data_IF_074750725879
#
_entry.id   IF_074750725879
#
_cell.length_a   1.000
_cell.length_b   1.000
_cell.length_c   1.000
_cell.angle_alpha   90.00
_cell.angle_beta   90.00
_cell.angle_gamma   90.00
#
_symmetry.space_group_name_H-M   'P 1'
#
loop_
_entity.id
_entity.type
_entity.pdbx_description
1 polymer ?
#
# COMPACT_ATOMS: atom_id res chain seq x y z
N UNK A 1 -17.05 5.94 8.80
CA UNK A 1 -15.91 6.10 9.38
C UNK A 1 -14.73 5.48 8.18
N UNK A 2 -14.14 6.61 8.36
CA UNK A 2 -12.73 6.40 7.15
C UNK A 2 -11.43 6.14 8.74
N UNK A 3 -10.58 5.14 7.98
CA UNK A 3 -9.24 5.14 8.93
C UNK A 3 -7.67 4.89 7.47
N UNK A 4 -7.29 6.15 8.10
CA UNK A 4 -5.97 6.62 7.59
C UNK A 4 -5.31 5.52 8.16
N UNK A 5 -4.30 4.85 7.73
CA UNK A 5 -3.20 3.37 9.11
C UNK A 5 -1.91 4.49 8.12
N UNK A 6 -0.99 4.26 8.83
CA UNK A 6 0.37 5.05 8.43
C UNK A 6 1.77 3.99 9.08
N UNK A 7 2.44 3.79 8.23
CA UNK A 7 3.82 2.92 8.60
C UNK A 7 4.60 4.29 9.69
N UNK A 8 4.29 5.59 9.22
CA UNK A 8 5.79 6.41 9.61
C UNK A 8 7.08 6.27 8.49
N UNK A 9 8.16 6.91 8.41
CA UNK A 9 9.07 6.68 7.72
C UNK A 9 9.73 5.26 8.34
N UNK A 10 9.66 4.06 7.77
CA UNK A 10 9.78 2.92 8.22
C UNK A 10 11.76 2.82 7.84
N UNK A 11 12.76 3.70 7.87
CA UNK A 11 13.98 3.76 7.38
C UNK A 11 14.56 4.62 9.00
N UNK A 12 13.83 5.11 9.36
CA UNK A 12 14.09 6.23 10.66
C UNK A 12 14.54 5.28 12.13
N UNK A 13 13.33 4.05 11.84
CA UNK A 13 13.16 3.43 12.99
C UNK A 13 14.34 2.88 13.95
N UNK A 14 14.89 2.91 15.09
CA UNK A 14 16.15 2.66 15.88
C UNK A 14 16.37 0.69 15.73
N UNK A 15 17.34 0.05 16.20
CA UNK A 15 18.62 -0.75 15.89
C UNK A 15 17.94 -2.05 15.56
N UNK A 16 16.40 -2.56 15.49
CA UNK A 16 16.02 -3.94 16.15
C UNK A 16 14.50 -3.74 15.05
N UNK A 17 14.41 -3.84 13.88
CA UNK A 17 14.28 -3.80 12.42
C UNK A 17 15.59 -4.18 11.79
N UNK A 18 15.62 -5.31 12.16
CA UNK A 18 17.14 -6.38 11.83
C UNK A 18 17.74 -6.09 10.55
N UNK A 19 18.47 -5.11 10.35
CA UNK A 19 19.23 -5.38 9.17
C UNK A 19 19.50 -6.35 8.46
N UNK A 20 18.13 -7.06 8.14
CA UNK A 20 17.33 -8.18 7.28
C UNK A 20 17.47 -7.46 5.85
N UNK A 21 18.35 -7.25 5.11
CA UNK A 21 18.13 -7.25 3.30
C UNK A 21 17.99 -8.81 2.53
N UNK A 22 16.60 -9.55 3.69
CA UNK A 22 16.13 -10.65 3.34
C UNK A 22 14.69 -10.13 2.32
N UNK A 23 14.46 -10.14 0.84
CA UNK A 23 13.61 -9.75 0.39
C UNK A 23 12.02 -10.48 0.85
N UNK A 24 11.87 -9.17 1.63
CA UNK A 24 10.46 -9.77 2.49
C UNK A 24 9.17 -9.02 1.41
N UNK A 25 8.52 -9.57 1.57
CA UNK A 25 7.50 -9.59 0.34
C UNK A 25 6.41 -8.41 0.86
N UNK A 26 6.34 -7.25 0.34
CA UNK A 26 5.76 -6.14 0.87
C UNK A 26 4.56 -6.04 1.46
N UNK A 27 3.86 -6.79 2.06
CA UNK A 27 2.75 -6.93 3.19
C UNK A 27 3.11 -7.51 4.25
N UNK A 28 4.58 -8.17 4.22
CA UNK A 28 4.95 -8.34 5.73
C UNK A 28 5.91 -7.57 5.76
N UNK A 29 6.68 -6.48 4.85
CA UNK A 29 7.00 -5.38 5.47
C UNK A 29 6.20 -4.31 5.86
N UNK A 30 4.85 -3.89 5.16
CA UNK A 30 3.62 -3.06 5.54
C UNK A 30 2.97 -3.32 7.00
N UNK A 31 2.55 -4.98 7.47
CA UNK A 31 1.73 -5.25 8.56
C UNK A 31 2.83 -5.37 9.71
N UNK A 32 4.28 -5.61 9.78
CA UNK A 32 5.26 -5.14 10.73
C UNK A 32 5.24 -3.87 10.87
N UNK A 33 5.46 -3.01 10.18
CA UNK A 33 5.88 -1.32 10.25
C UNK A 33 4.54 -0.92 10.84
N UNK A 34 3.35 -1.55 10.43
CA UNK A 34 1.81 -1.13 10.85
C UNK A 34 2.24 -1.37 12.51
N UNK A 35 2.22 -2.64 12.69
CA UNK A 35 2.10 -2.98 14.35
C UNK A 35 3.85 -2.17 14.99
N UNK A 36 4.56 -2.33 14.38
CA UNK A 36 5.60 -1.44 15.39
C UNK A 36 5.56 -0.43 15.14
N UNK A 37 4.98 0.84 14.68
CA UNK A 37 4.36 2.31 14.58
C UNK A 37 3.33 2.51 15.51
N UNK A 38 1.98 1.58 15.62
CA UNK A 38 1.36 1.32 16.66
C UNK A 38 1.67 1.30 17.97
N UNK A 39 2.37 0.49 18.37
CA UNK A 39 3.34 0.22 19.89
C UNK A 39 3.89 1.49 19.96
N UNK A 40 4.59 1.97 19.26
CA UNK A 40 5.33 2.94 19.14
C UNK A 40 5.09 4.30 19.87
N UNK A 41 3.64 4.42 19.15
CA UNK A 41 2.63 5.30 19.45
C UNK A 41 1.63 6.09 20.79
N UNK A 42 1.38 4.31 20.62
CA UNK A 42 1.00 4.11 22.13
C UNK A 42 1.96 3.79 23.38
N UNK A 43 3.16 3.82 23.20
CA UNK A 43 4.29 4.81 24.23
C UNK A 43 3.96 3.56 25.34
N UNK A 44 3.66 1.88 24.68
CA UNK A 44 4.26 1.03 25.40
C UNK A 44 5.19 0.66 25.56
N UNK A 45 6.15 0.42 26.77
CA UNK A 45 7.43 -0.26 27.10
C UNK A 45 6.81 -1.66 26.63
N UNK A 46 7.87 -2.66 25.84
CA UNK A 46 8.07 -3.83 25.98
C UNK A 46 8.14 -4.26 27.25
N UNK A 47 7.06 -5.19 27.89
CA UNK A 47 7.32 -5.69 29.36
C UNK A 47 8.13 -6.96 29.34
N UNK A 48 9.69 -6.59 29.78
CA UNK A 48 10.53 -7.58 30.04
C UNK A 48 9.94 -8.33 31.16
N UNK A 49 9.21 -9.95 30.97
CA UNK A 49 8.92 -10.71 31.31
C UNK A 49 10.52 -11.74 31.23
N UNK A 50 10.88 -11.79 31.84
CA UNK A 50 12.02 -13.13 32.47
C UNK A 50 11.42 -14.00 31.91
N UNK A 51 10.63 -14.59 31.13
CA UNK A 51 10.93 -16.10 29.92
C UNK A 51 11.80 -16.54 29.35
N UNK A 52 12.65 -17.52 29.82
CA UNK A 52 13.31 -18.22 28.73
C UNK A 52 13.69 -18.00 27.52
N UNK A 53 14.52 -17.66 27.12
CA UNK A 53 14.40 -17.18 25.51
C UNK A 53 14.59 -18.69 23.83
N UNK A 54 13.36 -18.82 24.34
CA UNK A 54 13.47 -19.59 22.43
C UNK A 54 12.45 -19.41 21.52
N UNK A 55 11.60 -18.13 21.85
CA UNK A 55 11.35 -18.20 20.79
C UNK A 55 11.13 -16.14 20.06
N UNK A 56 11.76 -15.80 18.95
CA UNK A 56 12.12 -14.61 19.05
C UNK A 56 11.07 -13.88 17.92
N UNK A 57 9.62 -14.29 17.63
CA UNK A 57 8.74 -13.82 16.80
C UNK A 57 7.56 -13.65 18.08
N UNK A 58 7.31 -13.39 18.76
CA UNK A 58 6.20 -12.92 19.90
C UNK A 58 6.29 -11.52 19.62
N UNK A 59 4.92 -10.56 18.94
CA UNK A 59 4.65 -9.27 19.46
C UNK A 59 4.60 -9.17 20.51
N UNK A 60 5.06 -7.83 21.25
CA UNK A 60 4.77 -7.86 22.65
C UNK A 60 3.65 -8.36 23.35
N UNK A 61 3.21 -8.54 24.31
CA UNK A 61 2.02 -8.63 24.94
C UNK A 61 1.43 -7.20 25.86
N UNK A 62 0.57 -6.29 25.47
CA UNK A 62 -0.16 -5.57 26.31
C UNK A 62 -0.86 -6.29 27.13
N UNK A 63 -1.46 -5.37 28.16
CA UNK A 63 -1.79 -5.81 29.79
C UNK A 63 -3.24 -5.18 29.47
N UNK A 64 -3.35 -4.15 28.84
CA UNK A 64 -4.83 -3.49 28.93
C UNK A 64 -4.80 -2.55 27.53
N UNK A 65 -5.99 -2.50 26.98
CA UNK A 65 -5.94 -1.27 25.88
C UNK A 65 -6.11 0.27 26.38
N UNK A 66 -5.29 0.75 26.13
CA UNK A 66 -5.31 2.30 26.05
C UNK A 66 -6.84 2.85 25.18
N UNK A 67 -6.85 3.71 25.72
CA UNK A 67 -7.87 4.14 24.97
C UNK A 67 -7.29 5.33 23.51
N UNK A 68 -7.63 4.47 22.35
CA UNK A 68 -7.14 4.93 21.17
C UNK A 68 -7.06 6.07 20.80
N UNK A 69 -7.73 6.78 21.02
CA UNK A 69 -8.07 8.38 20.99
C UNK A 69 -6.83 9.32 21.74
N UNK A 70 -5.73 8.62 22.45
CA UNK A 70 -5.02 8.91 23.32
C UNK A 70 -3.40 9.33 22.26
N UNK A 71 -3.56 8.65 21.30
CA UNK A 71 -2.63 8.59 20.00
C UNK A 71 -2.93 8.20 18.60
N UNK A 72 -4.06 8.52 18.62
CA UNK A 72 -4.86 8.41 17.23
C UNK A 72 -5.30 10.22 16.77
N UNK A 73 -5.73 10.58 16.06
CA UNK A 73 -6.35 11.89 15.84
C UNK A 73 -7.41 12.22 14.81
N UNK A 74 -8.64 12.46 14.81
CA UNK A 74 -9.72 12.31 13.96
C UNK A 74 -10.00 14.26 13.07
N UNK A 75 -9.91 13.83 12.24
CA UNK A 75 -10.62 15.00 11.73
C UNK A 75 -12.08 15.03 10.54
N UNK A 76 -12.70 15.08 10.56
CA UNK A 76 -14.16 14.92 10.26
C UNK A 76 -14.63 13.62 10.57
N UNK A 77 -14.81 12.55 9.60
CA UNK A 77 -15.07 11.24 9.35
C UNK A 77 -13.77 10.62 9.15
N UNK A 78 -12.55 10.48 9.30
CA UNK A 78 -11.47 10.38 9.13
C UNK A 78 -10.51 10.23 10.26
N UNK A 79 -9.92 8.94 10.86
CA UNK A 79 -9.38 8.89 11.62
C UNK A 79 -7.95 8.35 11.15
N UNK A 80 -7.05 9.19 11.87
CA UNK A 80 -5.50 8.92 11.33
C UNK A 80 -5.13 8.05 12.65
N UNK A 81 -4.43 7.03 11.48
CA UNK A 81 -3.90 5.69 12.77
C UNK A 81 -1.88 5.64 12.67
N UNK A 82 -1.26 6.08 13.38
CA UNK A 82 -1.18 6.66 14.39
C UNK A 82 -1.92 8.24 14.14
N UNK A 83 -1.57 9.30 14.79
CA UNK A 83 -1.85 10.71 14.68
C UNK A 83 -0.67 10.92 13.52
N UNK A 84 -1.06 11.97 12.44
CA UNK A 84 0.00 12.20 11.44
C UNK A 84 0.61 13.79 11.35
N UNK A 85 1.69 13.72 11.81
CA UNK A 85 2.17 14.93 12.43
C UNK A 85 3.44 15.91 11.60
N UNK A 86 2.00 16.73 10.90
CA UNK A 86 3.10 17.26 9.25
C UNK A 86 3.80 17.87 9.61
N UNK A 87 3.73 18.55 10.85
CA UNK A 87 5.31 19.59 11.12
C UNK A 87 6.63 18.86 11.42
N UNK A 88 6.69 18.23 11.91
CA UNK A 88 7.88 17.13 12.10
C UNK A 88 8.01 15.93 10.71
N UNK A 89 7.09 16.28 9.47
CA UNK A 89 7.24 15.04 8.22
C UNK A 89 8.27 15.96 7.26
N UNK A 90 8.12 15.53 6.60
CA UNK A 90 8.88 15.87 5.18
C UNK A 90 10.36 15.88 4.74
N UNK A 91 11.02 15.69 3.67
CA UNK A 91 12.14 15.74 3.16
C UNK A 91 13.09 16.24 4.06
N UNK A 92 14.45 16.20 3.67
CA UNK A 92 15.22 16.95 4.41
C UNK A 92 16.30 17.62 3.29
N UNK A 93 15.98 17.51 2.13
CA UNK A 93 17.04 18.04 1.24
C UNK A 93 15.92 18.86 -0.10
N UNK A 94 16.46 19.62 -1.31
CA UNK A 94 14.86 19.95 -2.33
C UNK A 94 14.99 18.78 -2.82
N UNK A 95 13.37 19.04 -3.19
CA UNK A 95 12.56 18.42 -4.23
C UNK A 95 13.77 17.49 -5.18
N UNK A 96 14.04 18.71 -6.00
CA UNK A 96 15.13 17.98 -6.95
C UNK A 96 15.91 16.68 -7.15
N UNK A 97 16.33 17.26 -5.75
CA UNK A 97 18.00 15.88 -5.30
C UNK A 97 17.11 14.50 -4.96
N UNK A 98 15.72 14.35 -5.03
CA UNK A 98 14.79 12.99 -4.95
C UNK A 98 14.32 12.18 -6.23
N UNK A 99 14.40 11.10 -6.45
CA UNK A 99 13.78 10.29 -7.07
C UNK A 99 12.23 10.03 -5.94
N UNK A 100 11.35 9.79 -6.31
CA UNK A 100 10.40 9.83 -5.58
C UNK A 100 9.57 8.71 -6.39
N UNK A 101 8.92 7.62 -5.70
CA UNK A 101 8.74 6.57 -6.46
C UNK A 101 7.28 6.25 -5.35
N UNK A 102 6.35 5.81 -5.76
CA UNK A 102 5.02 5.82 -5.49
C UNK A 102 4.42 4.24 -6.00
N UNK A 103 4.02 3.45 -5.57
CA UNK A 103 3.35 2.37 -5.97
C UNK A 103 1.52 2.41 -5.56
N UNK A 104 0.77 2.40 -5.97
CA UNK A 104 -0.79 2.45 -5.51
C UNK A 104 -1.44 1.52 -5.89
N UNK A 105 -1.59 0.28 -5.08
CA UNK A 105 -2.52 -1.20 -4.77
C UNK A 105 -3.86 -0.48 -4.95
N UNK A 106 -4.46 -1.36 -5.70
CA UNK A 106 -6.10 -0.99 -5.91
C UNK A 106 -6.97 -2.62 -5.00
N UNK A 107 -7.33 -2.14 -4.40
CA UNK A 107 -7.75 -3.76 -3.61
C UNK A 107 -9.36 -4.58 -3.95
N UNK A 108 -8.88 -5.71 -4.08
CA UNK A 108 -9.92 -7.07 -4.63
C UNK A 108 -11.61 -6.63 -3.76
N UNK A 109 -12.92 -6.69 -4.56
CA UNK A 109 -14.01 -5.59 -4.06
C UNK A 109 -14.21 -4.56 -3.78
N UNK A 110 -13.45 -4.09 -4.44
CA UNK A 110 -13.61 -1.99 -3.92
C UNK A 110 -14.15 -1.80 -5.00
N UNK A 111 -15.08 -0.88 -5.72
CA UNK A 111 -16.01 -0.38 -6.88
C UNK A 111 -15.04 0.42 -7.55
N UNK A 112 -14.61 0.36 -8.69
CA UNK A 112 -13.93 1.05 -9.74
C UNK A 112 -14.39 2.12 -10.03
N UNK A 113 -15.50 2.74 -9.65
CA UNK A 113 -16.04 3.81 -9.60
C UNK A 113 -15.07 5.36 -8.69
N UNK A 114 -14.68 4.31 -7.54
CA UNK A 114 -13.77 5.07 -6.47
C UNK A 114 -12.46 5.54 -6.57
N UNK A 115 -11.88 4.25 -7.85
CA UNK A 115 -10.62 4.23 -8.28
C UNK A 115 -10.36 6.11 -7.94
N UNK A 116 -10.99 6.44 -9.02
CA UNK A 116 -10.58 8.03 -9.13
C UNK A 116 -10.17 8.92 -7.54
N UNK A 117 -11.25 8.73 -7.07
CA UNK A 117 -11.27 9.53 -5.65
C UNK A 117 -10.05 8.99 -4.77
N UNK A 118 -9.75 7.52 -5.23
CA UNK A 118 -8.55 6.81 -4.50
C UNK A 118 -7.41 7.04 -4.54
N UNK A 119 -7.02 7.28 -5.97
CA UNK A 119 -5.85 7.70 -6.84
C UNK A 119 -6.05 9.44 -6.44
N UNK A 120 -6.28 9.96 -6.13
CA UNK A 120 -6.38 11.14 -5.71
C UNK A 120 -5.80 11.72 -4.20
N UNK A 121 -6.86 10.89 -3.19
CA UNK A 121 -6.52 11.26 -1.98
C UNK A 121 -5.03 10.16 -1.36
N UNK A 122 -5.01 8.92 -2.45
CA UNK A 122 -3.90 8.57 -2.08
C UNK A 122 -2.21 9.18 -2.68
N UNK A 123 -2.55 9.98 -3.65
CA UNK A 123 -1.25 10.89 -4.03
C UNK A 123 -0.95 11.76 -3.37
N UNK A 124 -2.09 12.94 -2.66
CA UNK A 124 -2.21 14.29 -2.07
C UNK A 124 -1.84 13.73 -1.00
N UNK A 125 -1.80 12.27 0.02
CA UNK A 125 -1.38 11.83 1.28
C UNK A 125 -0.35 11.97 1.13
N UNK A 126 0.09 11.16 0.17
CA UNK A 126 2.17 11.26 0.37
C UNK A 126 2.89 12.51 -0.34
N UNK A 127 1.82 13.20 -1.44
CA UNK A 127 2.47 14.83 -1.82
C UNK A 127 2.70 15.49 -0.03
N UNK A 128 1.68 15.46 0.85
CA UNK A 128 1.22 16.17 2.12
C UNK A 128 2.38 15.72 2.93
N UNK A 129 2.75 14.68 3.04
CA UNK A 129 3.59 13.55 4.51
C UNK A 129 5.22 14.30 3.97
N UNK A 130 5.05 14.12 2.25
CA UNK A 130 6.89 14.56 2.30
C UNK A 130 7.06 15.85 2.14
N UNK A 131 5.73 16.93 1.89
CA UNK A 131 6.23 18.12 1.82
C UNK A 131 6.67 18.38 0.62
N UNK A 132 6.09 17.44 -1.06
CA UNK A 132 6.75 17.83 -1.96
C UNK A 132 5.30 18.48 -2.80
N UNK A 133 5.51 18.87 -4.40
CA UNK A 133 4.58 19.37 -4.98
C UNK A 133 4.39 18.10 -6.40
N UNK A 134 5.42 17.04 -6.55
CA UNK A 134 5.31 15.80 -7.45
C UNK A 134 5.80 14.94 -7.08
N UNK A 135 5.82 13.84 -7.42
CA UNK A 135 6.44 12.56 -7.73
C UNK A 135 7.04 12.35 -8.98
N UNK A 136 8.20 11.62 -8.61
CA UNK A 136 8.63 10.89 -10.36
C UNK A 136 7.99 9.87 -11.00
N UNK A 137 7.98 8.69 -10.31
CA UNK A 137 7.05 7.53 -10.79
C UNK A 137 5.78 7.15 -9.88
N UNK A 138 4.60 7.14 -10.20
CA UNK A 138 3.55 6.16 -9.78
C UNK A 138 3.81 5.02 -10.68
N UNK A 139 3.55 3.79 -10.05
CA UNK A 139 3.06 2.58 -10.43
C UNK A 139 1.87 2.09 -10.07
N UNK A 140 0.52 1.89 -10.85
CA UNK A 140 -0.40 1.08 -10.29
C UNK A 140 -0.41 -0.62 -10.37
N UNK A 141 -1.02 -1.15 -9.45
CA UNK A 141 -1.09 -2.95 -9.48
C UNK A 141 -2.92 -2.77 -9.04
N UNK A 142 -3.50 -3.25 -10.18
CA UNK A 142 -4.59 -3.60 -9.88
C UNK A 142 -4.96 -5.13 -9.94
N UNK A 143 -6.30 -5.16 -9.09
CA UNK A 143 -6.29 -6.39 -8.39
C UNK A 143 -7.29 -7.62 -9.59
N UNK A 144 -6.24 -8.80 -9.14
CA UNK A 144 -6.91 -10.00 -10.40
C UNK A 144 -5.59 -9.95 -11.47
N UNK A 145 -4.80 -8.81 -11.37
CA UNK A 145 -3.54 -8.89 -12.58
C UNK A 145 -2.53 -9.56 -11.38
N UNK A 146 -2.13 -10.58 -12.58
CA UNK A 146 -0.99 -11.28 -11.77
C UNK A 146 -0.06 -11.82 -13.43
N UNK A 147 1.32 -11.94 -13.40
CA UNK A 147 2.26 -12.11 -14.11
C UNK A 147 2.35 -13.70 -13.80
N UNK A 148 2.53 -13.90 -14.75
CA UNK A 148 2.95 -15.76 -14.60
C UNK A 148 4.11 -16.08 -15.70
N UNK A 149 5.09 -16.20 -15.87
CA UNK A 149 6.03 -16.81 -16.74
C UNK A 149 6.02 -18.11 -17.21
N UNK A 150 5.34 -18.50 -16.31
CA UNK A 150 5.39 -19.76 -17.00
C UNK A 150 3.51 -20.52 -18.10
N UNK A 151 3.09 -19.37 -17.82
CA UNK A 151 2.05 -19.28 -18.99
C UNK A 151 0.21 -20.14 -17.87
N UNK A 152 0.85 -20.40 -17.04
CA UNK A 152 -0.54 -21.27 -16.47
C UNK A 152 -1.31 -19.26 -15.98
N UNK A 153 -2.60 -19.50 -16.87
CA UNK A 153 -3.03 -17.89 -16.82
C UNK A 153 -3.82 -18.68 -15.18
N UNK A 154 -3.58 -17.92 -14.14
CA UNK A 154 -4.79 -18.20 -12.89
C UNK A 154 -5.99 -17.54 -13.18
N UNK A 155 -7.19 -18.60 -13.88
CA UNK A 155 -8.08 -18.23 -13.75
C UNK A 155 -8.80 -17.32 -13.16
N UNK A 156 -9.10 -15.63 -13.84
CA UNK A 156 -9.59 -14.61 -13.22
C UNK A 156 -11.11 -15.24 -12.66
N UNK A 157 -11.44 -15.21 -11.33
CA UNK A 157 -12.95 -15.15 -11.18
C UNK A 157 -13.79 -14.83 -11.56
N UNK A 158 -15.01 -15.24 -12.79
CA UNK A 158 -16.11 -14.46 -12.85
C UNK A 158 -16.81 -13.77 -13.19
N UNK A 159 -15.87 -12.81 -13.93
CA UNK A 159 -16.36 -11.16 -14.17
C UNK A 159 -16.06 -10.80 -15.45
N UNK A 160 -17.58 -10.00 -15.72
CA UNK A 160 -17.13 -9.84 -17.35
C UNK A 160 -15.68 -9.59 -18.04
N UNK A 161 -15.02 -9.77 -17.96
CA UNK A 161 -13.68 -9.30 -18.49
C UNK A 161 -13.35 -8.00 -19.21
N UNK A 162 -14.00 -7.61 -20.46
CA UNK A 162 -14.52 -6.54 -21.07
C UNK A 162 -14.39 -4.97 -20.21
N UNK A 163 -15.82 -5.47 -19.00
CA UNK A 163 -15.76 -4.46 -17.99
C UNK A 163 -14.79 -4.20 -17.15
N UNK A 164 -14.19 -5.16 -16.32
CA UNK A 164 -12.60 -4.50 -16.03
C UNK A 164 -11.51 -3.93 -16.78
N UNK A 165 -11.51 -4.56 -17.96
CA UNK A 165 -10.24 -3.85 -18.86
C UNK A 165 -11.13 -2.50 -18.77
N UNK A 166 -12.37 -1.97 -19.47
CA UNK A 166 -12.49 -0.92 -19.50
C UNK A 166 -12.27 -0.18 -18.01
N UNK A 167 -12.63 -0.37 -16.96
CA UNK A 167 -12.47 -0.22 -15.85
C UNK A 167 -10.78 0.74 -15.48
N UNK A 168 -9.83 -0.55 -15.84
CA UNK A 168 -8.72 -0.14 -16.00
C UNK A 168 -8.22 1.16 -16.76
N UNK A 169 -8.55 1.04 -18.41
CA UNK A 169 -8.86 2.34 -18.87
C UNK A 169 -9.08 3.42 -18.33
N UNK A 170 -10.47 3.84 -18.32
CA UNK A 170 -10.89 4.40 -17.09
C UNK A 170 -9.91 5.24 -15.69
N UNK A 171 -9.32 4.19 -15.12
CA UNK A 171 -8.67 4.17 -13.92
C UNK A 171 -7.43 4.94 -14.45
N UNK A 172 -6.67 4.84 -15.85
CA UNK A 172 -5.19 4.92 -16.57
C UNK A 172 -5.91 7.02 -17.08
N UNK A 173 -6.91 6.97 -17.50
CA UNK A 173 -7.27 8.53 -17.72
C UNK A 173 -6.50 9.40 -16.73
N UNK A 174 -7.73 9.08 -15.67
CA UNK A 174 -7.55 9.70 -14.00
C UNK A 174 -5.35 9.81 -13.71
N UNK A 175 -4.60 8.80 -14.20
CA UNK A 175 -3.36 9.28 -13.96
C UNK A 175 -2.66 10.30 -14.87
N UNK A 176 -3.18 9.92 -16.10
CA UNK A 176 -2.88 10.84 -17.16
C UNK A 176 -3.57 12.62 -17.12
N UNK A 177 -4.36 12.68 -15.93
CA UNK A 177 -4.73 13.70 -15.95
C UNK A 177 -3.45 14.79 -14.89
N UNK A 178 -3.47 13.50 -13.57
CA UNK A 178 -2.46 14.28 -12.69
C UNK A 178 -1.31 14.08 -12.89
N UNK A 179 -0.89 13.66 -14.48
CA UNK A 179 0.40 13.44 -15.08
C UNK A 179 0.51 15.26 -15.80
N UNK A 180 -0.30 15.02 -16.68
CA UNK A 180 -0.50 16.91 -17.18
C UNK A 180 -0.63 17.94 -15.83
N UNK A 181 -1.43 17.20 -14.65
CA UNK A 181 -1.50 18.78 -14.16
C UNK A 181 0.21 18.87 -13.66
N UNK A 182 1.43 17.89 -13.53
CA UNK A 182 2.89 18.01 -12.96
C UNK A 182 2.93 17.63 -12.03
N UNK A 183 2.05 16.46 -11.41
CA UNK A 183 1.80 16.07 -9.77
C UNK A 183 2.60 14.68 -10.09
N UNK A 184 2.86 13.89 -11.44
CA UNK A 184 3.62 12.79 -11.45
C UNK A 184 4.51 13.03 -12.82
N UNK A 185 5.79 12.57 -12.78
CA UNK A 185 6.26 12.98 -14.35
C UNK A 185 6.33 11.78 -15.10
N UNK A 186 6.31 10.16 -14.17
CA UNK A 186 6.21 9.25 -14.94
C UNK A 186 5.10 7.86 -14.22
N UNK A 187 4.60 7.52 -15.21
CA UNK A 187 3.37 6.53 -15.25
C UNK A 187 4.19 5.40 -15.64
N UNK A 188 3.67 4.26 -14.64
CA UNK A 188 4.04 2.68 -15.03
C UNK A 188 2.62 1.81 -14.39
N UNK A 189 2.90 0.45 -15.09
CA UNK A 189 1.77 -0.38 -14.37
C UNK A 189 2.68 -1.03 -14.10
N UNK A 190 1.94 -2.46 -13.45
CA UNK A 190 2.56 -4.06 -12.69
C UNK A 190 1.75 -5.18 -13.41
N UNK A 191 2.50 -5.94 -13.31
CA UNK A 191 2.07 -7.12 -13.74
C UNK A 191 1.18 -7.37 -15.50
N UNK A 192 1.74 -6.81 -16.45
CA UNK A 192 1.15 -6.48 -17.78
C UNK A 192 2.55 -7.37 -18.55
N UNK A 193 1.71 -8.70 -18.89
CA UNK A 193 2.01 -9.51 -20.33
C UNK A 193 1.97 -9.09 -21.41
N UNK A 194 2.79 -9.09 -22.51
CA UNK A 194 3.10 -8.78 -23.69
C UNK A 194 1.33 -8.55 -23.94
N UNK A 195 0.98 -9.25 -24.40
CA UNK A 195 -0.92 -9.30 -24.63
C UNK A 195 -1.42 -8.31 -23.74
N UNK A 196 -1.29 -8.20 -22.77
CA UNK A 196 -2.46 -6.87 -21.72
C UNK A 196 -2.05 -5.84 -22.20
N UNK A 197 -0.57 -5.30 -22.08
CA UNK A 197 0.32 -4.00 -23.23
C UNK A 197 -0.26 -3.81 -24.47
N UNK A 198 -0.27 -5.14 -25.24
CA UNK A 198 -0.85 -4.94 -26.53
C UNK A 198 -2.48 -4.40 -26.48
N UNK A 199 -3.09 -4.68 -26.51
CA UNK A 199 -4.64 -4.37 -25.60
C UNK A 199 -4.86 -3.17 -25.24
N UNK A 200 -3.56 -2.65 -24.25
CA UNK A 200 -3.87 -1.76 -23.59
C UNK A 200 -3.15 -0.22 -24.31
N UNK A 201 -1.94 -0.11 -24.42
CA UNK A 201 -1.29 0.92 -25.15
C UNK A 201 -2.25 1.58 -25.63
N UNK A 202 -2.94 1.13 -27.05
CA UNK A 202 -3.61 2.04 -28.07
C UNK A 202 -4.37 3.06 -27.35
N UNK A 203 -5.02 2.62 -25.90
CA UNK A 203 -6.19 3.64 -25.38
C UNK A 203 -5.58 4.54 -24.46
N UNK A 204 -4.43 4.56 -24.33
CA UNK A 204 -3.64 5.48 -23.57
C UNK A 204 -3.02 6.74 -24.39
N UNK A 205 -3.18 8.02 -23.75
CA UNK A 205 -2.35 9.34 -24.01
C UNK A 205 -1.30 9.26 -23.67
N UNK A 206 -0.72 8.75 -22.50
CA UNK A 206 0.44 8.95 -22.02
C UNK A 206 0.93 7.45 -21.27
N UNK A 207 1.55 7.04 -22.58
CA UNK A 207 2.15 5.64 -22.40
C UNK A 207 2.60 5.05 -20.64
N UNK A 208 2.00 3.97 -20.21
CA UNK A 208 3.32 3.56 -19.27
C UNK A 208 4.73 3.56 -19.51
N UNK A 209 5.68 4.39 -18.81
CA UNK A 209 7.13 4.18 -18.93
C UNK A 209 7.99 3.29 -18.20
N UNK A 210 7.00 2.58 -17.51
CA UNK A 210 7.75 1.62 -16.22
C UNK A 210 6.66 0.10 -16.90
N UNK A 211 6.51 -1.01 -16.55
CA UNK A 211 6.24 -2.44 -16.39
C UNK A 211 6.69 -3.00 -15.26
N UNK A 212 6.04 -3.36 -13.92
CA UNK A 212 6.62 -4.17 -12.99
C UNK A 212 6.53 -5.19 -12.57
N UNK A 213 7.36 -6.14 -13.09
CA UNK A 213 7.13 -7.66 -12.97
C UNK A 213 7.40 -8.17 -11.49
N UNK A 214 6.99 -9.43 -11.15
CA UNK A 214 6.97 -10.24 -9.68
C UNK A 214 8.84 -10.39 -9.95
N UNK A 215 9.29 -10.67 -8.70
CA UNK A 215 10.27 -11.32 -8.46
C UNK A 215 10.73 -12.70 -8.60
N UNK A 216 9.51 -13.39 -7.79
CA UNK A 216 8.98 -14.70 -8.32
C UNK A 216 9.32 -15.43 -10.12
N UNK A 217 8.69 -14.01 -10.84
CA UNK A 217 8.71 -14.29 -12.50
C UNK A 217 10.11 -14.14 -13.46
N UNK A 218 11.00 -12.88 -12.40
CA UNK A 218 11.67 -12.24 -13.05
C UNK A 218 13.39 -12.68 -13.65
N UNK A 219 13.20 -14.38 -13.27
CA UNK A 219 14.36 -15.12 -13.79
C UNK A 219 13.55 -15.86 -15.14
N UNK A 220 12.53 -15.57 -15.66
CA UNK A 220 12.33 -16.22 -16.55
C UNK A 220 11.19 -15.38 -17.17
N UNK A 221 11.80 -14.13 -17.76
CA UNK A 221 10.34 -13.38 -18.33
C UNK A 221 10.58 -13.73 -19.49
N UNK A 222 9.31 -13.86 -20.05
CA UNK A 222 9.32 -14.12 -21.76
C UNK A 222 10.43 -12.93 -22.84
N UNK A 223 10.42 -13.47 -23.35
CA UNK A 223 11.52 -13.11 -24.74
C UNK A 223 11.31 -11.94 -25.68
N UNK A 224 9.94 -12.13 -25.68
CA UNK A 224 8.84 -11.14 -26.54
C UNK A 224 8.40 -9.94 -25.91
N UNK A 225 7.59 -10.27 -24.52
CA UNK A 225 7.52 -9.18 -23.29
C UNK A 225 8.91 -8.21 -23.28
N UNK A 226 10.04 -8.59 -23.33
CA UNK A 226 11.43 -7.99 -23.20
C UNK A 226 11.50 -7.02 -24.80
N UNK A 227 11.71 -7.62 -25.79
CA UNK A 227 11.15 -7.21 -27.01
C UNK A 227 10.21 -6.04 -27.50
N UNK A 228 8.79 -6.17 -27.31
CA UNK A 228 7.70 -5.67 -26.75
C UNK A 228 8.05 -4.48 -25.98
N UNK A 229 8.21 -4.62 -24.60
CA UNK A 229 8.69 -3.35 -23.72
C UNK A 229 9.92 -2.45 -24.36
N UNK A 230 11.01 -3.00 -24.89
CA UNK A 230 11.95 -2.12 -26.06
C UNK A 230 11.39 -1.85 -26.71
N UNK A 231 10.34 -1.70 -27.65
CA UNK A 231 10.56 -1.34 -28.74
C UNK A 231 9.39 -0.33 -28.46
N UNK A 232 8.35 -0.03 -27.30
CA UNK A 232 7.60 0.69 -26.76
C UNK A 232 8.00 1.43 -25.69
N UNK A 233 9.50 1.57 -25.77
CA UNK A 233 9.91 2.26 -24.50
C UNK A 233 9.59 1.97 -23.27
N UNK A 234 9.35 0.96 -22.65
CA UNK A 234 8.46 0.67 -21.15
C UNK A 234 9.61 -0.24 -20.35
N UNK A 235 10.23 0.19 -19.11
CA UNK A 235 11.08 -0.16 -18.64
C UNK A 235 10.91 -1.31 -18.09
N UNK A 236 11.38 -2.95 -17.82
CA UNK A 236 10.98 -3.35 -17.24
C UNK A 236 11.14 -3.67 -15.61
N UNK A 237 10.68 -3.30 -14.77
CA UNK A 237 11.32 -3.27 -13.22
C UNK A 237 10.97 -4.66 -12.48
N UNK A 238 11.51 -4.63 -11.48
CA UNK A 238 11.22 -6.10 -10.30
C UNK A 238 10.77 -4.97 -9.14
N UNK A 239 9.66 -6.63 -8.83
CA UNK A 239 9.11 -6.17 -7.50
C UNK A 239 9.10 -7.39 -6.76
N UNK A 240 8.84 -7.81 -5.68
CA UNK A 240 8.35 -8.77 -4.32
C UNK A 240 6.75 -8.64 -3.66
N UNK A 241 5.83 -7.57 -4.67
CA UNK A 241 4.29 -7.68 -3.94
C UNK A 241 3.89 -9.03 -3.92
N UNK A 242 2.89 -9.24 -3.27
CA UNK A 242 1.44 -9.90 -3.24
C UNK A 242 0.53 -9.95 -3.92
N UNK A 243 -0.22 -10.21 -4.34
CA UNK A 243 -1.47 -10.11 -4.77
C UNK A 243 -2.42 -9.27 -4.18
N UNK A 244 -2.70 -9.97 -3.19
CA UNK A 244 -3.42 -9.05 -1.75
C UNK A 244 -2.49 -8.16 -0.37
N UNK A 245 -2.21 -7.17 -0.68
CA UNK A 245 -1.23 -6.78 0.29
C UNK A 245 -1.79 -6.49 1.56
N UNK A 246 -2.92 -6.18 1.58
CA UNK A 246 -3.98 -5.82 2.99
C UNK A 246 -5.39 -6.59 3.00
N UNK A 247 -4.82 -7.95 3.05
CA UNK A 247 -6.59 -8.71 3.69
C UNK A 247 -7.07 -8.13 4.31
N UNK A 248 -8.62 -8.21 4.21
CA UNK A 248 -9.74 -7.68 5.11
C UNK A 248 -9.68 -8.60 6.81
N UNK A 249 -9.58 -9.93 6.70
CA UNK A 249 -9.30 -10.42 7.75
C UNK A 249 -8.11 -9.93 8.33
N UNK A 250 -6.85 -9.80 7.89
CA UNK A 250 -6.00 -9.08 8.67
C UNK A 250 -5.60 -7.99 8.80
N UNK A 251 -6.46 -7.21 8.16
CA UNK A 251 -6.72 -5.55 8.73
C UNK A 251 -7.98 -5.78 9.93
N UNK A 252 -8.66 -6.66 10.47
CA UNK A 252 -9.62 -7.12 11.49
C UNK A 252 -8.57 -6.74 12.63
N UNK A 253 -7.89 -8.05 12.14
CA UNK A 253 -6.89 -8.20 13.76
C UNK A 253 -6.20 -7.53 13.86
N UNK A 254 -5.30 -7.01 13.11
CA UNK A 254 -4.20 -5.73 12.83
C UNK A 254 -5.01 -4.76 14.19
N UNK A 255 -6.19 -4.28 13.83
CA UNK A 255 -6.93 -3.05 14.71
C UNK A 255 -7.80 -3.74 15.91
N UNK A 256 -7.98 -4.77 15.72
CA UNK A 256 -9.04 -5.74 17.03
C UNK A 256 -8.48 -4.69 18.15
N UNK A 257 -9.20 -4.95 19.27
CA UNK A 257 -9.13 -5.32 20.98
C UNK A 257 -9.26 -6.68 21.05
N UNK A 258 -8.04 -7.38 20.32
CA UNK A 258 -7.59 -8.75 20.46
C UNK A 258 -6.16 -8.79 20.81
N UNK A 259 -5.70 -9.95 21.66
CA UNK A 259 -4.69 -10.18 22.17
C UNK A 259 -3.28 -9.38 21.30
N UNK A 260 -3.24 -9.23 19.65
CA UNK A 260 -2.61 -8.60 18.66
C UNK A 260 -2.81 -7.52 18.45
N UNK A 261 -3.30 -7.11 18.53
CA UNK A 261 -4.42 -5.88 17.60
C UNK A 261 -4.61 -4.23 18.09
N UNK A 262 -4.37 -3.44 17.39
CA UNK A 262 -4.35 -2.23 18.18
C UNK A 262 -4.93 -1.58 18.98
N UNK A 263 -6.34 -2.00 19.56
CA UNK A 263 -7.02 -1.71 20.49
C UNK A 263 -8.18 -0.78 19.55
N UNK A 264 -8.32 -0.70 18.42
CA UNK A 264 -9.11 0.41 17.94
C UNK A 264 -10.90 -0.35 17.55
N UNK A 265 -10.90 -1.47 17.10
CA UNK A 265 -11.84 -1.73 16.40
C UNK A 265 -12.20 -2.77 17.22
N UNK A 266 -13.59 -3.19 17.61
CA UNK A 266 -14.21 -3.97 18.15
C UNK A 266 -13.94 -5.28 17.95
N UNK A 267 -14.20 -6.39 19.10
CA UNK A 267 -13.27 -7.76 18.60
C UNK A 267 -14.40 -8.42 17.28
N UNK A 268 -15.47 -7.87 18.10
CA UNK A 268 -16.63 -8.93 16.58
C UNK A 268 -17.80 -7.44 15.99
N UNK A 269 -17.85 -7.46 14.80
CA UNK A 269 -18.22 -6.12 14.91
C UNK A 269 -19.60 -5.21 15.64
N UNK A 270 -20.74 -6.13 16.14
CA UNK A 270 -21.63 -5.58 17.07
C UNK A 270 -21.24 -5.45 18.64
N UNK A 271 -19.95 -6.19 19.07
CA UNK A 271 -19.16 -6.44 20.35
C UNK A 271 -19.14 -5.10 20.96
N UNK A 272 -19.53 -5.18 22.33
CA UNK A 272 -19.85 -3.22 22.88
C UNK A 272 -18.74 -3.72 24.41
N UNK A 273 -17.65 -3.66 23.58
CA UNK A 273 -16.40 -3.83 23.89
C UNK A 273 -15.73 -2.64 24.21
N UNK A 274 -15.99 -1.30 24.33
CA UNK A 274 -15.68 -0.07 23.62
C UNK A 274 -14.45 0.39 22.59
N UNK A 275 -14.68 -0.56 21.82
CA UNK A 275 -14.14 -0.80 20.01
C UNK A 275 -15.10 0.09 19.17
N UNK A 276 -14.54 0.64 17.77
CA UNK A 276 -15.40 0.97 16.85
C UNK A 276 -16.13 0.01 16.42
N UNK A 277 -17.34 -0.26 16.18
CA UNK A 277 -18.41 -1.36 16.09
C UNK A 277 -18.70 -1.22 14.22
N UNK A 278 -18.22 -2.42 13.64
CA UNK A 278 -18.72 -3.00 12.27
C UNK A 278 -17.65 -3.17 11.61
N UNK A 279 -17.82 -3.78 10.21
CA UNK A 279 -16.90 -4.26 9.23
C UNK A 279 -16.35 -3.22 8.45
N UNK A 280 -14.36 -3.94 8.57
CA UNK A 280 -13.84 -3.18 8.11
C UNK A 280 -13.08 -3.50 6.23
N UNK A 281 -13.14 -2.85 5.44
CA UNK A 281 -12.98 -2.80 4.54
C UNK A 281 -11.77 -2.14 4.09
N UNK A 282 -10.72 -2.65 3.68
CA UNK A 282 -9.54 -1.73 3.22
C UNK A 282 -9.82 -1.43 1.59
N UNK A 283 -9.54 -0.37 1.07
CA UNK A 283 -9.86 0.23 0.39
C UNK A 283 -8.66 1.06 -1.27
N UNK A 284 -7.62 1.17 -0.49
CA UNK A 284 -6.18 1.43 -1.39
C UNK A 284 -5.08 1.26 0.18
N UNK A 285 -3.82 0.96 -0.73
CA UNK A 285 -2.98 0.58 -0.23
C UNK A 285 -1.52 1.70 -0.97
N UNK A 286 -1.28 2.59 -0.29
CA UNK A 286 0.20 3.33 -1.37
C UNK A 286 1.48 2.96 -0.73
N UNK A 287 2.56 2.54 -1.25
CA UNK A 287 3.76 2.30 -1.17
C UNK A 287 4.44 3.16 -1.28
N UNK A 288 5.23 4.10 -0.97
CA UNK A 288 6.34 5.34 -1.55
C UNK A 288 7.74 4.80 -1.22
N UNK A 289 8.84 5.81 -2.00
CA UNK A 289 10.38 5.73 -1.99
C UNK A 289 10.78 6.33 -2.09
N UNK A 290 11.74 7.62 -1.33
CA UNK A 290 12.51 8.77 -1.69
C UNK A 290 13.74 8.60 -1.64
N UNK A 291 14.37 8.53 -2.66
CA UNK A 291 15.75 8.19 -2.64
C UNK A 291 16.75 9.61 -3.14
N UNK A 292 17.67 9.68 -2.03
CA UNK A 292 18.85 10.96 -2.65
C UNK A 292 19.45 10.70 -4.28
N UNK A 293 19.30 10.90 -4.96
CA UNK A 293 19.59 10.84 -6.38
C UNK A 293 21.45 10.72 -6.12
N UNK A 294 21.82 11.69 -5.63
CA UNK A 294 23.57 11.91 -5.72
C UNK A 294 23.71 10.96 -4.68
N UNK A 295 23.09 10.29 -3.93
CA UNK A 295 24.45 8.95 -2.48
C UNK A 295 23.49 7.67 -2.86
N UNK A 296 22.17 7.89 -4.25
CA UNK A 296 21.54 6.40 -4.05
C UNK A 296 20.85 5.99 -2.59
N UNK A 297 20.18 6.61 -1.47
CA UNK A 297 20.17 6.51 -0.15
C UNK A 297 19.00 6.71 -0.26
N UNK A 298 18.08 5.97 0.41
CA UNK A 298 16.63 5.96 0.83
C UNK A 298 16.88 6.49 1.98
N UNK A 299 16.00 7.66 2.16
CA UNK A 299 16.27 8.35 3.23
C UNK A 299 14.44 7.98 3.72
N UNK A 300 13.50 7.90 2.98
CA UNK A 300 12.11 8.08 3.54
C UNK A 300 11.67 6.90 2.48
N UNK A 301 10.91 6.06 3.35
CA UNK A 301 10.23 4.82 2.88
C UNK A 301 9.04 4.50 4.01
N UNK A 302 7.99 4.53 3.58
CA UNK A 302 6.58 4.00 4.22
C UNK A 302 5.49 3.51 3.47
N UNK A 303 4.53 3.31 3.81
CA UNK A 303 2.92 3.56 3.64
C UNK A 303 2.05 3.82 3.86
N UNK A 304 0.66 3.89 3.30
CA UNK A 304 -0.58 4.25 3.53
C UNK A 304 -1.31 3.22 3.43
N UNK A 305 -2.64 3.22 4.30
CA UNK A 305 -3.74 2.47 3.76
C UNK A 305 -5.00 3.42 4.25
N UNK A 306 -5.95 3.63 3.13
CA UNK A 306 -6.77 4.02 3.40
C UNK A 306 -7.98 2.45 4.19
N UNK A 307 -8.80 2.34 5.07
CA UNK A 307 -9.98 1.31 5.28
C UNK A 307 -10.96 1.77 6.22
N UNK A 308 -12.39 1.70 5.18
CA UNK A 308 -13.78 2.10 6.02
C UNK A 308 -14.34 1.10 6.82
N UNK A 309 -14.86 1.47 8.09
CA UNK A 309 -15.77 1.12 8.78
C UNK A 309 -16.91 1.45 9.20
N UNK A 310 -17.93 0.17 8.40
CA UNK A 310 -19.65 0.45 8.46
C UNK A 310 -19.96 -1.27 8.38
N UNK A 311 -21.16 -0.68 8.12
CA UNK A 311 -22.64 -1.85 8.44
C UNK A 311 -22.43 -2.37 7.53
N UNK A 312 -21.46 -3.26 6.82
CA UNK A 312 -21.38 -4.34 5.29
C UNK A 312 -22.20 -5.27 5.31
N UNK A 313 -23.52 -5.46 4.40
CA UNK A 313 -24.42 -6.08 3.89
C UNK A 313 -24.49 -7.47 5.37
N UNK A 314 -25.10 -7.45 6.10
CA UNK A 314 -25.96 -8.64 6.08
C UNK A 314 -26.31 -9.32 4.51
N UNK A 315 -25.34 -11.08 4.84
CA UNK A 315 -25.49 -12.03 3.98
C UNK A 315 -27.36 -11.97 3.95
N UNK A 316 -27.97 -11.89 2.76
CA UNK A 316 -28.99 -12.21 3.17
C UNK A 316 -29.32 -13.86 2.96
N UNK A 317 -29.57 -14.25 3.88
CA UNK A 317 -29.66 -15.92 4.33
C UNK A 317 -30.33 -16.22 3.04
#
# INVERSE_FOLDING_TARGET
>A
MKLILSTSNIVSGGPSVIRRITSTKSNVELLNSLRFNFVAAQHIEPSHTNECCQHIHSPPRKLAYSDYSTWTSQDGDTLYVPTLDLSASGLTEDRSQYDITVKLFYLPGIPTSRRCEHTCSAIDLVLRVLHVNSIDLLIVSFPGISFDADGEEEEVVDGDDESEYNNMIQTWQTLELLHEKGMIAQLGLAEFDRERLEKFLPHTKVQPSVDQINVKDCCVVPKDLILYAKEKNIELLTHNDCTDILPRGTTRDLLSRGAHGAGILAVAPDADDGGIKGDIEPQWVVKYTAVVKDRGVIENKGYFALAEVGSCIRTSS
#
